data_IF_582143755033
#
_entry.id   IF_582143755033
#
_cell.length_a   1.000
_cell.length_b   1.000
_cell.length_c   1.000
_cell.angle_alpha   90.00
_cell.angle_beta   90.00
_cell.angle_gamma   90.00
#
_symmetry.space_group_name_H-M   'P 1'
#
loop_
_entity.id
_entity.type
_entity.pdbx_description
1 polymer ?
#
# COMPACT_ATOMS: atom_id res chain seq x y z
N UNK A 1 54.73 -17.21 -34.34
CA UNK A 1 54.38 -18.25 -32.77
C UNK A 1 52.78 -16.99 -32.34
N UNK A 2 51.66 -17.80 -32.82
CA UNK A 2 50.65 -16.71 -32.57
C UNK A 2 50.38 -17.82 -31.06
N UNK A 3 50.21 -16.80 -30.12
CA UNK A 3 49.59 -17.29 -28.50
C UNK A 3 48.28 -17.03 -28.40
N UNK A 4 47.05 -18.08 -28.93
CA UNK A 4 45.85 -17.68 -28.88
C UNK A 4 45.18 -17.81 -27.62
N UNK A 5 44.31 -16.46 -26.87
CA UNK A 5 44.25 -16.48 -25.91
C UNK A 5 42.78 -17.12 -25.67
N UNK A 6 43.10 -18.08 -25.50
CA UNK A 6 41.48 -18.93 -24.72
C UNK A 6 40.79 -17.94 -24.01
N UNK A 7 39.82 -17.41 -24.06
CA UNK A 7 38.44 -17.01 -22.94
C UNK A 7 38.14 -17.96 -22.54
N UNK A 8 38.86 -18.12 -21.50
CA UNK A 8 37.67 -19.59 -20.59
C UNK A 8 37.11 -18.57 -20.02
N UNK A 9 35.68 -18.72 -20.94
CA UNK A 9 34.26 -18.28 -20.36
C UNK A 9 34.23 -18.36 -19.04
N UNK A 10 34.21 -17.57 -18.60
CA UNK A 10 33.79 -17.39 -16.91
C UNK A 10 32.03 -17.82 -16.92
N UNK A 11 31.82 -18.92 -16.79
CA UNK A 11 31.02 -19.60 -16.68
C UNK A 11 30.38 -18.44 -15.56
N UNK A 12 29.93 -17.32 -15.79
CA UNK A 12 28.73 -17.00 -14.26
C UNK A 12 27.55 -17.77 -14.05
N UNK A 13 28.29 -18.46 -13.28
CA UNK A 13 27.07 -18.88 -12.56
C UNK A 13 26.24 -18.21 -11.94
N UNK A 14 25.49 -18.00 -12.66
CA UNK A 14 23.58 -17.20 -12.21
C UNK A 14 23.21 -17.85 -11.90
N UNK A 15 23.80 -18.01 -10.28
CA UNK A 15 22.82 -18.33 -9.32
C UNK A 15 20.99 -18.10 -9.37
N UNK A 16 20.38 -19.20 -10.27
CA UNK A 16 18.85 -18.70 -10.74
C UNK A 16 18.21 -18.67 -9.35
N UNK A 17 17.81 -16.97 -8.72
CA UNK A 17 17.44 -16.64 -7.70
C UNK A 17 16.29 -15.88 -8.01
N UNK A 18 15.56 -16.28 -9.37
CA UNK A 18 14.52 -15.95 -10.10
C UNK A 18 13.31 -16.00 -9.25
N UNK A 19 12.53 -14.88 -9.04
CA UNK A 19 11.41 -15.07 -7.97
C UNK A 19 10.36 -15.71 -8.46
N UNK A 20 9.76 -16.87 -8.31
CA UNK A 20 8.27 -17.60 -8.52
C UNK A 20 7.21 -17.12 -7.54
N UNK A 21 6.35 -16.23 -8.33
CA UNK A 21 5.21 -16.14 -8.06
C UNK A 21 4.31 -17.61 -7.52
N UNK A 22 4.16 -18.54 -8.25
CA UNK A 22 3.50 -19.30 -7.90
C UNK A 22 4.10 -19.73 -6.32
N UNK A 23 5.45 -19.50 -6.18
CA UNK A 23 5.63 -20.51 -4.74
C UNK A 23 5.08 -19.69 -3.71
N UNK A 24 3.89 -20.23 -2.81
CA UNK A 24 3.19 -19.97 -2.20
C UNK A 24 3.41 -20.96 -0.63
N UNK A 25 3.60 -21.64 -0.56
CA UNK A 25 3.58 -22.70 -0.09
C UNK A 25 4.39 -23.54 0.95
N UNK A 26 5.44 -23.18 1.01
CA UNK A 26 6.34 -23.72 2.12
C UNK A 26 6.75 -22.79 3.39
N UNK A 27 6.52 -23.92 4.41
CA UNK A 27 6.33 -23.15 6.12
C UNK A 27 7.92 -22.78 6.30
N UNK A 28 8.68 -23.25 5.77
CA UNK A 28 10.09 -23.08 5.94
C UNK A 28 10.79 -21.88 6.13
N UNK A 29 11.21 -21.30 7.57
CA UNK A 29 11.71 -19.81 7.62
C UNK A 29 12.72 -19.26 6.88
N UNK A 30 13.83 -19.97 6.20
CA UNK A 30 14.78 -19.86 5.22
C UNK A 30 14.25 -19.49 4.34
N UNK A 31 13.47 -20.23 3.79
CA UNK A 31 12.48 -20.21 2.23
C UNK A 31 11.93 -18.70 1.78
N UNK A 32 10.98 -18.57 3.17
CA UNK A 32 10.45 -17.31 3.78
C UNK A 32 10.94 -15.77 3.32
N UNK A 33 12.27 -16.23 4.08
CA UNK A 33 12.97 -14.82 4.17
C UNK A 33 13.74 -14.85 2.54
N UNK A 34 14.14 -15.68 2.54
CA UNK A 34 15.02 -15.61 0.61
C UNK A 34 14.02 -15.15 -0.33
N UNK A 35 12.16 -15.89 -0.28
CA UNK A 35 11.28 -14.73 -1.05
C UNK A 35 10.98 -13.49 -0.83
N UNK A 36 11.12 -13.22 0.43
CA UNK A 36 10.74 -11.64 0.54
C UNK A 36 12.14 -10.65 0.37
N UNK A 37 13.49 -11.32 0.31
CA UNK A 37 14.63 -10.25 -0.27
C UNK A 37 14.39 -10.22 -1.41
N UNK A 38 14.45 -11.54 -2.44
CA UNK A 38 14.44 -11.53 -3.80
C UNK A 38 13.19 -11.30 -4.69
N UNK A 39 11.87 -10.71 -3.80
CA UNK A 39 11.00 -10.40 -4.10
C UNK A 39 10.87 -8.66 -5.04
N UNK A 40 10.10 -8.58 -6.37
CA UNK A 40 11.07 -6.99 -7.29
C UNK A 40 9.89 -6.61 -6.17
N UNK A 41 9.95 -4.92 -6.93
CA UNK A 41 9.73 -4.17 -5.45
C UNK A 41 7.99 -4.02 -5.69
N UNK A 42 7.38 -4.15 -6.68
CA UNK A 42 5.97 -4.49 -6.86
C UNK A 42 5.01 -5.49 -5.87
N UNK A 43 6.33 -6.53 -5.56
CA UNK A 43 5.44 -7.77 -4.64
C UNK A 43 5.86 -6.86 -3.35
N UNK A 44 6.62 -6.42 -2.81
CA UNK A 44 7.71 -5.78 -1.87
C UNK A 44 6.47 -4.72 -1.50
N UNK A 45 5.81 -4.05 -2.39
CA UNK A 45 5.31 -3.14 -1.85
C UNK A 45 3.98 -3.88 -1.02
N UNK A 46 3.37 -4.72 -1.81
CA UNK A 46 2.05 -5.71 -1.28
C UNK A 46 2.19 -6.15 0.12
N UNK A 47 3.58 -6.37 0.72
CA UNK A 47 3.88 -6.78 1.80
C UNK A 47 3.84 -5.82 2.94
N UNK A 48 4.16 -4.22 2.24
CA UNK A 48 4.04 -3.03 3.33
C UNK A 48 2.62 -2.73 3.94
N UNK A 49 1.71 -3.48 3.85
CA UNK A 49 0.00 -3.25 3.93
C UNK A 49 0.11 -3.56 5.61
N UNK A 50 -0.68 -2.08 6.17
CA UNK A 50 -1.21 -1.98 7.45
C UNK A 50 -3.11 -1.95 7.57
N UNK A 51 -3.16 -2.62 8.65
CA UNK A 51 -4.61 -2.85 8.96
C UNK A 51 -5.46 -1.91 8.81
N UNK A 52 -6.59 -1.49 8.40
CA UNK A 52 -7.33 -0.53 7.77
C UNK A 52 -8.05 0.01 9.93
N UNK A 53 -9.00 1.09 9.87
CA UNK A 53 -9.75 1.04 10.95
C UNK A 53 -11.30 0.41 10.61
N UNK A 54 -11.63 0.21 11.98
CA UNK A 54 -13.11 -0.72 11.79
C UNK A 54 -14.20 0.23 10.61
N UNK A 55 -14.37 1.37 11.03
CA UNK A 55 -15.02 2.23 10.00
C UNK A 55 -14.60 2.29 8.37
N UNK A 56 -13.04 2.08 8.15
CA UNK A 56 -12.60 1.85 6.20
C UNK A 56 -12.96 0.69 6.15
N UNK A 57 -12.75 -0.56 7.15
CA UNK A 57 -13.19 -1.81 6.69
C UNK A 57 -14.56 -2.09 6.06
N UNK A 58 -15.06 -1.47 7.35
CA UNK A 58 -17.21 -1.74 6.78
C UNK A 58 -17.33 -0.76 5.23
N UNK A 59 -16.85 -0.04 5.39
CA UNK A 59 -16.81 1.12 3.78
C UNK A 59 -16.25 0.40 2.77
N UNK A 60 -14.75 -0.41 2.97
CA UNK A 60 -14.20 -0.79 1.57
C UNK A 60 -14.86 -2.18 1.44
N UNK A 61 -15.43 -2.84 2.75
CA UNK A 61 -14.92 -4.44 2.48
C UNK A 61 -13.62 -5.01 3.02
N UNK A 62 -12.45 -4.05 3.02
CA UNK A 62 -11.27 -4.56 3.09
C UNK A 62 -10.60 -4.91 4.58
N UNK A 63 -9.77 -5.33 5.06
CA UNK A 63 -8.82 -5.29 5.94
C UNK A 63 -7.45 -5.04 6.32
N UNK A 64 -6.87 -5.06 4.87
CA UNK A 64 -5.59 -4.41 4.64
C UNK A 64 -5.07 -3.76 3.62
N UNK A 65 -4.82 -2.73 3.50
CA UNK A 65 -4.02 -1.82 2.37
C UNK A 65 -2.58 -1.77 2.62
N UNK A 66 -2.18 -1.81 1.00
CA UNK A 66 -0.35 -1.28 1.25
C UNK A 66 -0.36 0.18 2.08
N UNK A 67 0.24 0.58 2.25
CA UNK A 67 0.83 1.97 2.82
C UNK A 67 1.28 2.87 2.01
N UNK A 68 0.84 4.41 1.83
CA UNK A 68 1.81 5.18 1.20
C UNK A 68 2.10 6.57 1.66
N UNK A 69 2.67 7.11 1.15
CA UNK A 69 3.07 8.70 2.21
C UNK A 69 2.10 9.14 2.64
N UNK A 70 1.79 10.19 3.14
CA UNK A 70 0.04 10.68 3.15
C UNK A 70 -0.85 10.16 3.72
N UNK A 71 -1.06 8.70 4.36
CA UNK A 71 -1.72 8.45 5.13
C UNK A 71 -1.49 8.63 6.23
N UNK A 72 -2.59 8.93 7.31
CA UNK A 72 -2.77 8.79 8.97
C UNK A 72 -3.15 7.80 9.64
N UNK A 73 -2.04 7.42 10.65
CA UNK A 73 -2.01 5.82 11.32
C UNK A 73 -2.10 6.20 12.53
N UNK A 74 -2.81 5.42 13.22
CA UNK A 74 -2.42 5.24 14.34
C UNK A 74 -1.78 3.85 15.25
N UNK A 75 -0.15 3.71 15.69
CA UNK A 75 0.18 3.19 16.33
C UNK A 75 -0.07 2.17 17.27
N UNK A 76 -0.48 0.67 16.98
CA UNK A 76 -1.58 -0.14 17.74
C UNK A 76 0.01 -0.65 18.76
N UNK A 77 0.71 -0.53 18.75
CA UNK A 77 1.85 -1.49 19.89
C UNK A 77 3.81 -0.66 19.87
N UNK A 78 4.02 -0.75 21.10
CA UNK A 78 5.51 -0.55 21.24
C UNK A 78 5.10 0.70 22.53
N UNK A 79 6.28 1.74 22.33
CA UNK A 79 6.45 2.62 23.31
C UNK A 79 5.68 3.80 22.64
N UNK A 80 5.39 4.12 21.46
CA UNK A 80 4.16 4.94 20.93
C UNK A 80 3.31 4.44 20.74
N UNK A 81 2.61 3.75 21.47
CA UNK A 81 0.93 3.44 21.13
C UNK A 81 0.60 4.42 21.24
N UNK A 82 -0.62 4.02 20.39
CA UNK A 82 -1.61 5.22 20.77
C UNK A 82 -1.91 6.33 19.79
N UNK A 83 -0.55 6.86 19.92
CA UNK A 83 0.34 7.82 18.89
C UNK A 83 -0.26 7.58 17.52
N UNK A 84 -1.05 8.89 17.07
CA UNK A 84 -1.82 9.28 15.42
C UNK A 84 -0.33 9.95 14.99
N UNK A 85 -0.01 9.68 13.79
CA UNK A 85 1.22 10.49 12.87
C UNK A 85 0.28 10.34 11.18
N UNK A 86 1.19 10.98 10.09
CA UNK A 86 1.07 11.03 9.19
C UNK A 86 2.41 9.81 8.37
N UNK A 87 2.46 9.66 7.72
CA UNK A 87 3.19 8.81 6.90
C UNK A 87 4.75 10.01 6.02
N UNK A 88 5.66 9.76 6.36
CA UNK A 88 6.43 10.51 5.70
C UNK A 88 6.97 9.72 4.80
N UNK A 89 7.42 8.90 4.69
CA UNK A 89 8.50 7.92 4.36
C UNK A 89 8.14 6.20 3.87
N UNK A 90 7.86 5.42 3.10
CA UNK A 90 8.20 4.13 3.19
C UNK A 90 9.22 3.81 2.09
N UNK A 91 9.94 3.07 2.58
CA UNK A 91 11.11 1.95 2.49
C UNK A 91 11.11 0.56 2.18
N UNK A 92 10.80 0.53 0.86
CA UNK A 92 10.63 -1.17 0.21
C UNK A 92 11.31 -2.16 0.80
N UNK A 93 12.55 -1.57 0.48
CA UNK A 93 14.01 -2.43 0.96
C UNK A 93 13.84 -3.04 1.93
N UNK A 94 14.15 -2.55 3.16
CA UNK A 94 13.71 -2.64 4.34
C UNK A 94 12.61 -2.98 5.02
N UNK A 95 11.59 -3.08 4.34
CA UNK A 95 9.95 -3.05 4.57
C UNK A 95 9.86 -2.35 5.84
N UNK A 96 10.01 -1.06 6.27
CA UNK A 96 9.69 0.33 6.71
C UNK A 96 9.39 1.09 6.91
N UNK A 97 8.26 2.19 7.48
CA UNK A 97 7.85 2.94 7.58
C UNK A 97 7.94 4.30 8.32
N UNK A 98 8.22 5.43 8.08
CA UNK A 98 8.68 6.44 9.17
C UNK A 98 7.36 7.25 9.18
N UNK A 99 7.46 7.83 10.35
CA UNK A 99 6.17 8.65 10.75
C UNK A 99 6.46 10.09 11.29
N UNK A 100 5.69 10.72 10.73
CA UNK A 100 6.04 12.38 11.40
C UNK A 100 5.67 12.71 12.59
N UNK A 101 6.84 13.13 13.18
CA UNK A 101 7.07 13.52 14.42
C UNK A 101 7.12 12.62 15.79
N UNK A 102 7.45 11.35 15.05
CA UNK A 102 8.01 10.58 15.66
C UNK A 102 9.27 10.10 15.77
N UNK A 103 10.29 10.70 16.52
CA UNK A 103 11.75 10.67 17.19
C UNK A 103 12.81 10.11 18.01
N UNK A 104 13.65 9.78 18.13
CA UNK A 104 14.61 9.28 18.85
C UNK A 104 15.93 10.48 19.44
N UNK A 105 15.93 10.38 20.18
CA UNK A 105 17.41 11.45 20.63
C UNK A 105 18.51 10.27 20.53
N UNK A 106 19.37 10.13 19.83
CA UNK A 106 21.09 9.65 20.15
C UNK A 106 21.81 10.35 21.35
N UNK A 107 23.07 10.02 21.64
CA UNK A 107 23.87 10.55 22.53
C UNK A 107 24.16 12.06 22.18
N UNK A 108 24.53 12.07 20.98
CA UNK A 108 24.93 13.11 20.11
C UNK A 108 23.87 14.48 20.21
N UNK A 109 22.92 14.47 20.79
CA UNK A 109 21.70 14.82 20.57
C UNK A 109 20.81 15.24 19.38
N UNK A 110 21.39 14.49 18.36
CA UNK A 110 21.01 14.55 16.95
C UNK A 110 19.67 13.61 17.18
N UNK A 111 18.13 14.05 16.43
CA UNK A 111 17.21 13.44 16.39
C UNK A 111 17.38 12.62 14.73
N UNK A 112 16.92 11.14 15.19
CA UNK A 112 16.76 9.99 13.64
C UNK A 112 15.28 9.78 14.46
N UNK A 113 14.81 9.72 13.00
CA UNK A 113 13.51 8.60 12.89
C UNK A 113 13.23 7.37 12.95
N UNK A 114 12.29 7.15 13.74
CA UNK A 114 11.76 5.72 13.98
C UNK A 114 11.04 4.67 13.05
N UNK A 115 11.54 3.36 12.84
CA UNK A 115 11.16 2.82 11.65
C UNK A 115 9.94 1.97 12.69
N UNK A 116 8.89 1.82 12.04
CA UNK A 116 7.88 0.90 12.13
C UNK A 116 7.67 0.47 11.02
N UNK A 117 7.13 -1.64 11.67
CA UNK A 117 6.33 -2.50 10.80
C UNK A 117 5.14 -1.78 10.41
N UNK A 118 4.75 -2.11 9.12
CA UNK A 118 3.50 -1.79 8.81
C UNK A 118 2.19 -2.49 9.58
N UNK A 119 2.69 -3.79 10.32
CA UNK A 119 1.70 -4.56 10.47
C UNK A 119 0.98 -3.86 11.78
N UNK A 120 1.73 -3.14 12.77
CA UNK A 120 2.30 -2.50 13.88
C UNK A 120 1.18 -1.06 13.41
N UNK A 121 1.10 -0.92 12.48
CA UNK A 121 -0.10 0.13 12.11
C UNK A 121 -1.34 0.07 11.78
N UNK A 122 -2.15 1.01 12.04
CA UNK A 122 -3.57 0.54 11.83
C UNK A 122 -3.89 2.26 10.62
N UNK A 123 -4.05 2.03 9.73
CA UNK A 123 -4.83 3.49 9.01
C UNK A 123 -5.95 3.71 9.44
N UNK A 124 -6.45 5.14 10.04
CA UNK A 124 -7.42 6.09 10.11
C UNK A 124 -7.74 6.30 9.13
N UNK A 125 -7.18 6.93 8.63
CA UNK A 125 -7.39 8.42 6.74
C UNK A 125 -6.54 8.09 5.79
N UNK A 126 -7.18 7.54 4.31
CA UNK A 126 -6.02 6.89 3.26
C UNK A 126 -6.14 8.44 2.28
N UNK A 127 -4.82 8.68 1.97
CA UNK A 127 -4.65 9.60 0.82
C UNK A 127 -5.38 8.96 -0.06
N UNK A 128 -6.44 9.71 -0.73
CA UNK A 128 -7.00 9.14 -2.23
C UNK A 128 -6.36 10.01 -3.38
N UNK A 129 -5.27 10.71 -3.60
CA UNK A 129 -5.21 11.20 -4.88
C UNK A 129 -5.09 10.43 -6.12
N UNK A 130 -4.38 9.33 -5.73
CA UNK A 130 -3.87 8.13 -7.11
C UNK A 130 -5.34 6.96 -7.08
N UNK A 131 -5.87 7.34 -8.71
CA UNK A 131 -7.05 7.05 -9.29
C UNK A 131 -7.24 5.05 -8.72
N UNK A 132 -5.87 4.87 -9.47
CA UNK A 132 -5.43 3.39 -9.24
C UNK A 132 -5.74 2.86 -7.99
N UNK A 133 -5.30 3.21 -6.84
CA UNK A 133 -5.95 3.38 -5.42
C UNK A 133 -7.34 2.97 -5.06
N UNK A 134 -7.96 4.26 -5.82
CA UNK A 134 -9.31 4.30 -6.02
C UNK A 134 -9.73 3.05 -6.20
N UNK A 135 -9.80 2.92 -7.78
CA UNK A 135 -10.23 1.85 -8.18
C UNK A 135 -9.96 0.30 -7.43
N UNK A 136 -8.76 0.25 -6.88
CA UNK A 136 -8.25 -0.67 -5.95
C UNK A 136 -9.36 -0.97 -4.71
N UNK A 137 -9.33 -0.32 -3.98
CA UNK A 137 -10.29 0.32 -2.94
C UNK A 137 -12.11 -0.39 -3.26
N UNK A 138 -11.89 -0.10 -4.68
CA UNK A 138 -13.46 -0.15 -5.05
C UNK A 138 -13.94 -1.56 -5.49
N UNK A 139 -12.79 -2.32 -6.01
CA UNK A 139 -12.94 -4.17 -6.37
C UNK A 139 -13.82 -4.69 -5.90
N UNK A 140 -13.14 -4.56 -4.71
CA UNK A 140 -13.81 -5.69 -3.48
C UNK A 140 -15.66 -5.07 -2.30
N UNK A 141 -15.30 -3.90 -2.44
CA UNK A 141 -16.06 -2.96 -1.72
C UNK A 141 -18.07 -3.12 -1.98
N UNK A 142 -18.81 -3.01 -1.09
CA UNK A 142 -20.08 -3.10 -0.76
C UNK A 142 -20.57 -1.39 -1.65
N UNK A 143 -19.25 -0.55 -1.43
CA UNK A 143 -19.52 1.04 -1.90
C UNK A 143 -19.90 1.06 -3.49
N UNK A 144 -20.53 -0.19 -4.17
CA UNK A 144 -21.08 0.47 -5.56
C UNK A 144 -22.42 0.48 -5.16
N UNK A 145 -23.22 0.46 -4.27
CA UNK A 145 -24.30 1.11 -3.86
C UNK A 145 -24.35 2.27 -3.53
N UNK A 146 -23.80 3.36 -3.47
CA UNK A 146 -23.90 4.48 -3.01
C UNK A 146 -23.91 5.37 -4.28
N UNK A 147 -22.28 5.05 -5.21
CA UNK A 147 -22.35 5.90 -6.24
C UNK A 147 -23.21 5.36 -7.20
N UNK A 148 -24.12 4.33 -7.39
CA UNK A 148 -25.13 4.11 -8.03
C UNK A 148 -26.49 4.83 -7.70
N UNK A 149 -26.58 4.97 -6.34
CA UNK A 149 -27.87 6.24 -6.17
C UNK A 149 -27.39 7.26 -6.41
N UNK A 150 -26.30 8.12 -6.39
CA UNK A 150 -26.09 9.74 -6.26
C UNK A 150 -26.17 9.99 -7.80
N UNK A 151 -25.50 8.49 -8.41
CA UNK A 151 -25.71 8.91 -10.40
C UNK A 151 -27.66 8.64 -10.71
N UNK A 152 -27.95 7.80 -10.18
CA UNK A 152 -29.63 7.82 -10.67
C UNK A 152 -30.44 8.96 -9.80
N UNK A 153 -29.98 9.55 -8.76
CA UNK A 153 -30.59 10.86 -7.97
C UNK A 153 -30.56 12.08 -8.74
N UNK A 154 -28.94 12.26 -9.51
CA UNK A 154 -28.82 13.19 -10.77
C UNK A 154 -29.34 13.05 -11.76
N UNK A 155 -29.26 11.60 -12.43
CA UNK A 155 -29.92 11.18 -13.48
C UNK A 155 -31.52 12.00 -13.42
N UNK A 156 -32.53 11.79 -12.30
CA UNK A 156 -33.89 11.97 -11.58
C UNK A 156 -34.11 13.34 -11.64
N UNK A 157 -32.47 13.70 -11.15
CA UNK A 157 -33.15 15.42 -11.10
C UNK A 157 -32.47 16.36 -12.36
N UNK A 158 -32.27 15.71 -13.16
CA UNK A 158 -31.74 16.55 -14.49
C UNK A 158 -32.84 16.31 -15.65
N UNK A 159 -33.78 14.91 -15.23
CA UNK A 159 -35.24 14.45 -16.13
C UNK A 159 -36.13 15.45 -15.91
N UNK A 160 -36.61 15.38 -14.44
CA UNK A 160 -37.63 16.13 -13.71
C UNK A 160 -37.20 17.71 -14.42
N UNK A 161 -36.05 18.35 -14.00
CA UNK A 161 -35.79 20.06 -14.96
C UNK A 161 -35.91 19.94 -16.05
N UNK A 162 -36.30 18.61 -17.11
CA UNK A 162 -36.25 19.05 -18.74
C UNK A 162 -37.89 18.54 -18.67
N UNK A 163 -38.62 18.24 -18.05
CA UNK A 163 -40.13 18.12 -18.00
C UNK A 163 -40.84 19.05 -17.63
N UNK A 164 -40.31 20.34 -16.14
CA UNK A 164 -40.62 21.23 -16.06
C UNK A 164 -40.44 22.59 -17.54
N UNK A 165 -39.29 22.49 -18.21
CA UNK A 165 -39.16 23.74 -19.20
C UNK A 165 -40.02 23.17 -20.26
N UNK A 166 -40.67 22.00 -20.50
CA UNK A 166 -41.43 21.43 -21.65
C UNK A 166 -42.85 22.11 -21.50
N UNK A 167 -43.24 22.27 -19.97
CA UNK A 167 -44.32 22.42 -20.00
C UNK A 167 -44.80 24.23 -19.99
N UNK A 168 -44.02 24.80 -19.65
CA UNK A 168 -43.72 26.60 -20.01
C UNK A 168 -43.91 27.13 -21.57
N UNK A 169 -43.77 25.95 -22.32
CA UNK A 169 -43.62 26.92 -23.96
C UNK A 169 -45.02 26.30 -24.24
N UNK A 170 -46.60 26.18 -23.98
CA UNK A 170 -47.37 26.26 -24.64
C UNK A 170 -48.57 27.53 -24.43
#
# INVERSE_FOLDING_TARGET
MEGGFQNRGFCIIIMKNEFSTAWIASKQPRKQRKYAINAPLHTRHKFLSAHLSKDLRTKYGKRSIPVRKGDEVLVMRGNFKKKKAKITIVNLKRGKVFLENIQRSKRDGSKVNIPFYPSNLMIITLTLDDKERVVALNRNGKAKTETKVETKVQEKKVESKKTEKMGEKK
#
